data_IF_366729891040
#
_entry.id   IF_366729891040
#
_cell.length_a   1.000
_cell.length_b   1.000
_cell.length_c   1.000
_cell.angle_alpha   90.00
_cell.angle_beta   90.00
_cell.angle_gamma   90.00
#
_symmetry.space_group_name_H-M   'P 1'
#
loop_
_entity.id
_entity.type
_entity.pdbx_description
1 polymer ?
#
# COMPACT_ATOMS: atom_id res chain seq x y z
N UNK A 1 6.80 9.06 -2.89
CA UNK A 1 6.97 7.45 -2.86
C UNK A 1 8.14 6.70 -3.28
N UNK A 2 9.15 7.76 -3.78
CA UNK A 2 10.87 7.03 -4.00
C UNK A 2 11.52 5.82 -2.43
N UNK A 3 10.46 6.10 -1.42
CA UNK A 3 11.47 5.49 -0.57
C UNK A 3 10.53 3.96 0.39
N UNK A 4 9.49 3.73 -0.46
CA UNK A 4 8.62 2.64 0.09
C UNK A 4 9.85 1.06 -0.78
N UNK A 5 9.89 0.30 0.87
CA UNK A 5 10.30 -0.92 0.54
C UNK A 5 9.57 -2.25 0.29
N UNK A 6 10.25 -2.84 0.57
CA UNK A 6 9.35 -4.67 0.32
C UNK A 6 8.60 -4.79 -0.84
N UNK A 7 7.71 -5.34 -1.07
CA UNK A 7 7.17 -6.04 -2.47
C UNK A 7 6.55 -4.29 -3.42
N UNK A 8 6.08 -3.65 -2.35
CA UNK A 8 5.78 -2.02 -3.42
C UNK A 8 6.83 -0.85 -3.92
N UNK A 9 7.92 -1.55 -3.43
CA UNK A 9 9.59 -1.33 -4.13
C UNK A 9 9.36 -1.08 -5.58
N UNK A 10 9.34 -3.12 -5.71
CA UNK A 10 9.15 -3.84 -6.98
C UNK A 10 8.01 -3.10 -7.66
N UNK A 11 6.97 -2.59 -7.12
CA UNK A 11 6.11 -1.92 -8.47
C UNK A 11 6.63 -0.83 -9.19
N UNK A 12 7.43 -0.02 -9.03
CA UNK A 12 8.36 0.50 -10.16
C UNK A 12 8.63 0.21 -11.06
N UNK A 13 9.82 -1.12 -10.57
CA UNK A 13 10.74 -1.82 -11.19
C UNK A 13 9.36 -2.60 -12.44
N UNK A 14 8.18 -2.96 -11.84
CA UNK A 14 7.28 -3.60 -12.26
C UNK A 14 6.23 -3.12 -13.11
N UNK A 15 6.33 -1.71 -13.70
CA UNK A 15 5.26 -1.13 -13.79
C UNK A 15 4.60 -1.81 -14.95
N UNK A 16 5.78 -1.85 -16.08
CA UNK A 16 5.21 -2.38 -17.01
C UNK A 16 4.30 -3.95 -17.06
N UNK A 17 4.83 -4.79 -16.13
CA UNK A 17 3.89 -5.92 -16.00
C UNK A 17 2.83 -5.63 -15.26
N UNK A 18 2.19 -4.45 -14.17
CA UNK A 18 1.24 -4.30 -13.58
C UNK A 18 0.78 -3.54 -14.86
N UNK A 19 0.90 -2.99 -15.62
CA UNK A 19 0.37 -2.39 -16.56
C UNK A 19 -0.19 -3.02 -18.08
N UNK A 20 0.37 -3.79 -18.12
CA UNK A 20 -0.07 -5.32 -18.84
C UNK A 20 -0.81 -6.10 -18.47
N UNK A 21 -0.79 -6.58 -16.95
CA UNK A 21 -1.78 -7.66 -16.02
C UNK A 21 -2.97 -6.64 -16.56
N UNK A 22 -3.25 -5.47 -15.99
CA UNK A 22 -4.32 -4.48 -16.04
C UNK A 22 -4.92 -4.43 -17.43
N UNK A 23 -4.16 -3.75 -18.58
CA UNK A 23 -4.80 -3.99 -20.40
C UNK A 23 -4.93 -5.35 -20.81
N UNK A 24 -4.69 -6.25 -20.36
CA UNK A 24 -5.45 -7.98 -20.50
C UNK A 24 -6.42 -8.06 -19.61
N UNK A 25 -6.35 -7.86 -18.67
CA UNK A 25 -7.63 -8.42 -17.50
C UNK A 25 -8.66 -7.35 -17.27
N UNK A 26 -8.70 -6.38 -17.80
CA UNK A 26 -9.36 -4.84 -17.46
C UNK A 26 -9.58 -4.58 -15.85
N UNK A 27 -10.42 -3.92 -15.41
CA UNK A 27 -10.78 -3.99 -14.59
C UNK A 27 -11.35 -4.95 -13.25
N UNK A 28 -10.43 -5.86 -12.94
CA UNK A 28 -11.15 -7.11 -12.42
C UNK A 28 -10.39 -7.24 -10.61
N UNK A 29 -11.85 -7.64 -10.22
CA UNK A 29 -11.00 -7.74 -8.13
C UNK A 29 -9.94 -8.78 -8.42
N UNK A 30 -9.19 -8.56 -7.70
CA UNK A 30 -7.91 -9.87 -7.45
C UNK A 30 -7.89 -10.00 -5.78
N UNK A 31 -7.15 -11.47 -5.64
CA UNK A 31 -6.88 -11.31 -4.09
C UNK A 31 -8.26 -11.53 -2.96
N UNK A 32 -9.19 -11.73 -3.85
CA UNK A 32 -10.30 -12.35 -3.07
C UNK A 32 -10.10 -13.67 -1.52
N UNK A 33 -10.43 -13.85 -0.70
CA UNK A 33 -10.25 -15.46 -0.09
C UNK A 33 -10.94 -16.09 0.46
N UNK A 34 -12.46 -16.06 -0.04
CA UNK A 34 -13.21 -16.85 0.47
C UNK A 34 -13.00 -18.62 -0.06
N UNK A 35 -12.60 -18.78 -0.54
CA UNK A 35 -11.80 -20.12 -1.11
C UNK A 35 -10.50 -20.53 -0.33
N UNK A 36 -9.78 -19.65 -0.14
CA UNK A 36 -8.32 -20.25 0.06
C UNK A 36 -8.50 -19.16 1.96
N UNK A 37 -8.90 -19.08 2.34
CA UNK A 37 -9.12 -18.48 4.02
C UNK A 37 -9.00 -19.82 4.74
N UNK A 38 -9.74 -21.02 4.86
CA UNK A 38 -9.53 -21.80 5.21
C UNK A 38 -8.35 -22.90 5.01
N UNK A 39 -8.02 -22.83 3.78
CA UNK A 39 -6.58 -23.50 3.70
C UNK A 39 -5.38 -22.74 4.71
N UNK A 40 -5.51 -21.42 4.43
CA UNK A 40 -4.50 -20.57 4.87
C UNK A 40 -4.47 -20.50 6.39
N UNK A 41 -5.54 -20.73 7.02
CA UNK A 41 -5.89 -20.50 8.52
C UNK A 41 -5.38 -22.00 9.09
N UNK A 42 -5.74 -22.92 8.28
CA UNK A 42 -4.75 -24.32 8.89
C UNK A 42 -3.70 -24.37 8.63
N UNK A 43 -3.21 -24.44 7.08
CA UNK A 43 -1.98 -24.35 6.77
C UNK A 43 -0.84 -23.36 7.94
N UNK A 44 -1.53 -22.05 8.17
CA UNK A 44 -0.27 -21.19 8.65
C UNK A 44 -0.31 -21.41 10.60
N UNK A 45 -1.30 -22.21 11.12
CA UNK A 45 -1.28 -22.64 12.37
C UNK A 45 -0.20 -23.83 12.79
N UNK A 46 -0.19 -24.73 11.75
CA UNK A 46 1.02 -26.16 12.16
C UNK A 46 2.40 -25.27 12.11
N UNK A 47 3.17 -26.00 12.80
CA UNK A 47 4.10 -25.44 13.58
C UNK A 47 5.24 -25.53 12.18
N UNK A 48 4.95 -26.52 11.32
CA UNK A 48 5.99 -26.64 9.77
C UNK A 48 5.92 -25.60 9.29
N UNK A 49 4.79 -25.35 8.81
CA UNK A 49 4.38 -23.80 7.67
C UNK A 49 4.14 -23.02 8.14
N UNK A 50 3.85 -22.46 9.35
CA UNK A 50 3.79 -21.55 10.14
C UNK A 50 5.05 -20.48 10.05
N UNK A 51 6.28 -20.89 9.94
CA UNK A 51 7.45 -19.84 9.26
C UNK A 51 7.64 -19.19 7.94
N UNK A 52 6.74 -20.42 7.14
CA UNK A 52 6.21 -19.36 5.60
C UNK A 52 5.54 -18.34 5.76
N UNK A 53 4.10 -18.83 6.14
CA UNK A 53 3.53 -18.18 6.27
C UNK A 53 3.88 -16.38 7.11
N UNK A 54 4.46 -16.52 7.89
CA UNK A 54 5.36 -15.31 8.74
C UNK A 54 6.06 -14.69 7.39
N UNK A 55 6.91 -15.07 6.78
CA UNK A 55 7.98 -14.96 5.49
C UNK A 55 6.90 -14.28 4.43
N UNK A 56 5.86 -15.04 4.32
CA UNK A 56 4.94 -13.85 3.13
C UNK A 56 4.28 -12.95 3.68
N UNK A 57 3.99 -12.71 5.06
CA UNK A 57 3.70 -11.69 5.77
C UNK A 57 4.32 -10.64 5.59
N UNK A 58 5.65 -10.99 6.40
CA UNK A 58 7.08 -9.83 6.40
C UNK A 58 7.20 -9.42 4.42
N UNK A 59 6.87 -10.22 3.59
CA UNK A 59 7.23 -9.98 2.36
C UNK A 59 5.98 -8.80 1.89
N UNK A 60 4.68 -8.85 2.03
CA UNK A 60 3.78 -8.26 2.16
C UNK A 60 4.21 -7.04 2.75
N UNK A 61 4.52 -6.86 4.12
CA UNK A 61 3.77 -5.90 4.82
C UNK A 61 5.09 -5.05 5.86
N UNK A 62 6.17 -5.43 5.59
CA UNK A 62 7.33 -4.88 6.60
C UNK A 62 8.34 -5.99 7.17
N UNK A 63 9.18 -5.66 7.86
CA UNK A 63 10.52 -6.35 8.49
C UNK A 63 9.55 -7.47 9.85
N UNK A 64 10.32 -8.17 9.99
CA UNK A 64 9.37 -8.69 11.68
C UNK A 64 10.01 -7.63 12.67
N UNK A 65 9.51 -7.66 13.41
CA UNK A 65 9.37 -7.01 14.73
C UNK A 65 8.35 -8.14 15.96
N UNK A 66 9.24 -7.28 17.04
CA UNK A 66 8.73 -7.84 18.63
C UNK A 66 7.33 -7.46 18.90
N UNK A 67 6.74 -6.73 18.17
CA UNK A 67 5.32 -6.30 18.08
C UNK A 67 4.63 -7.38 17.73
N UNK A 68 4.80 -8.38 16.34
CA UNK A 68 4.08 -9.85 15.66
C UNK A 68 4.21 -10.80 16.76
N UNK A 69 2.39 -11.16 16.51
CA UNK A 69 2.34 -12.34 17.24
C UNK A 69 2.28 -13.16 16.57
N UNK A 70 3.29 -14.27 16.53
CA UNK A 70 3.79 -15.44 15.50
C UNK A 70 2.72 -16.44 15.88
N UNK A 71 2.04 -16.91 16.93
CA UNK A 71 0.74 -17.78 17.09
C UNK A 71 -0.18 -16.96 15.95
N UNK A 72 -0.52 -16.03 15.89
CA UNK A 72 -1.46 -15.71 15.26
C UNK A 72 -1.75 -15.53 13.70
N UNK A 73 -0.56 -15.67 13.07
CA UNK A 73 0.13 -15.44 11.65
C UNK A 73 -1.25 -16.31 10.93
N UNK A 74 -1.78 -17.65 11.24
CA UNK A 74 -2.98 -18.50 10.72
C UNK A 74 -4.37 -17.61 10.45
N UNK A 75 -4.59 -16.40 11.57
CA UNK A 75 -5.67 -15.72 11.38
C UNK A 75 -5.49 -14.50 10.52
N UNK A 76 -4.30 -13.97 10.36
CA UNK A 76 -3.90 -12.86 9.58
C UNK A 76 -3.76 -13.33 8.09
N UNK A 77 -3.50 -14.38 7.87
CA UNK A 77 -3.13 -14.53 6.14
C UNK A 77 -4.44 -14.89 5.97
N UNK A 78 -5.57 -15.51 6.95
CA UNK A 78 -6.71 -15.62 6.41
C UNK A 78 -7.92 -14.52 6.28
N UNK A 79 -7.74 -13.79 6.80
CA UNK A 79 -8.03 -12.21 6.31
C UNK A 79 -7.44 -11.20 5.40
N UNK A 80 -5.65 -11.09 5.10
CA UNK A 80 -5.27 -10.14 4.64
C UNK A 80 -4.49 -11.24 3.22
N UNK A 81 -4.27 -10.55 2.03
CA UNK A 81 -5.39 -9.52 2.00
C UNK A 81 -7.07 -9.77 1.16
N UNK A 82 -7.15 -8.81 1.76
CA UNK A 82 -9.27 -9.12 1.47
C UNK A 82 -9.68 -8.64 0.45
N UNK A 83 -9.11 -8.01 -0.56
CA UNK A 83 -9.14 -8.03 -2.11
C UNK A 83 -9.50 -6.55 -2.56
N UNK A 84 -8.88 -6.84 -3.64
CA UNK A 84 -8.26 -5.40 -4.04
C UNK A 84 -8.73 -5.59 -5.68
N UNK A 85 -8.54 -4.01 -6.66
CA UNK A 85 -8.69 -4.84 -8.29
C UNK A 85 -7.14 -4.55 -8.90
N UNK A 86 -7.11 -4.62 -10.19
CA UNK A 86 -6.27 -4.34 -11.17
C UNK A 86 -6.10 -3.25 -11.19
N UNK A 87 -7.29 -2.53 -11.41
CA UNK A 87 -6.91 -0.99 -10.98
C UNK A 87 -6.26 0.18 -10.37
N UNK A 88 -6.69 -0.72 -8.95
CA UNK A 88 -6.07 0.08 -7.69
C UNK A 88 -4.42 -0.11 -7.67
N UNK A 89 -4.33 -1.33 -7.99
CA UNK A 89 -2.62 -1.96 -8.27
C UNK A 89 -2.12 -0.85 -9.39
N UNK A 90 -2.82 -1.10 -10.42
CA UNK A 90 -2.27 0.00 -11.85
C UNK A 90 -1.95 1.60 -10.69
N UNK A 91 -3.25 2.18 -10.31
CA UNK A 91 -2.77 3.58 -9.58
C UNK A 91 -1.90 3.48 -8.69
N UNK A 92 -1.62 2.52 -7.64
CA UNK A 92 -0.90 2.71 -6.89
C UNK A 92 0.52 2.87 -7.75
N UNK A 93 0.82 1.68 -8.93
CA UNK A 93 2.29 1.74 -9.74
C UNK A 93 2.45 3.24 -10.31
N UNK A 94 1.05 3.69 -10.69
CA UNK A 94 1.48 5.46 -10.84
C UNK A 94 1.40 6.37 -10.40
N UNK A 95 1.47 6.01 -9.17
CA UNK A 95 1.73 6.71 -7.67
C UNK A 95 3.34 6.84 -7.99
N UNK A 96 4.06 5.34 -7.12
CA UNK A 96 5.32 5.02 -7.44
C UNK A 96 5.87 6.22 -8.38
N UNK A 97 5.68 5.28 -9.87
CA UNK A 97 6.36 5.99 -10.98
C UNK A 97 6.47 7.50 -11.17
N UNK A 98 5.41 8.42 -11.00
CA UNK A 98 5.23 9.71 -11.50
C UNK A 98 5.71 10.28 -10.09
N UNK A 99 6.00 9.40 -8.82
CA UNK A 99 5.88 10.29 -7.95
C UNK A 99 4.79 11.63 -7.34
N UNK A 100 3.96 11.30 -7.75
CA UNK A 100 2.33 12.49 -7.65
C UNK A 100 1.12 11.74 -7.06
N UNK A 101 0.78 12.29 -6.11
CA UNK A 101 -0.35 11.80 -5.17
C UNK A 101 -1.43 12.70 -6.71
N UNK A 102 -1.77 11.38 -7.26
CA UNK A 102 -2.79 12.48 -8.22
C UNK A 102 -3.83 11.32 -8.84
N UNK A 103 -5.34 11.37 -9.11
CA UNK A 103 -6.00 10.74 -9.82
C UNK A 103 -5.57 9.47 -10.65
N UNK A 104 -6.24 8.37 -10.72
CA UNK A 104 -6.12 7.96 -11.86
C UNK A 104 -5.73 8.07 -13.16
N UNK A 105 -4.39 8.18 -14.08
CA UNK A 105 -4.46 8.10 -15.16
C UNK A 105 -5.14 7.19 -15.81
N UNK A 106 -6.06 7.32 -17.29
CA UNK A 106 -6.24 6.47 -17.80
C UNK A 106 -6.11 6.84 -19.26
N UNK A 107 -5.07 7.86 -19.68
CA UNK A 107 -4.38 7.84 -20.40
C UNK A 107 -4.70 9.13 -21.42
N UNK A 108 -4.23 9.71 -21.78
CA UNK A 108 -4.91 11.22 -22.75
C UNK A 108 -5.78 11.64 -23.41
N UNK A 109 -6.75 10.85 -23.73
CA UNK A 109 -7.92 10.85 -24.78
C UNK A 109 -8.98 10.72 -23.17
N UNK A 110 -8.81 9.89 -22.57
CA UNK A 110 -9.62 9.77 -21.28
C UNK A 110 -9.49 10.59 -20.04
N UNK A 111 -8.20 10.89 -20.21
CA UNK A 111 -7.96 12.06 -18.58
C UNK A 111 -8.62 13.07 -19.62
N UNK A 112 -8.69 13.72 -20.90
CA UNK A 112 -9.18 15.06 -21.38
C UNK A 112 -10.68 14.71 -21.04
N UNK A 113 -11.43 13.87 -21.10
CA UNK A 113 -12.93 13.21 -21.59
C UNK A 113 -13.43 13.46 -19.34
N UNK A 114 -12.41 12.66 -19.03
CA UNK A 114 -13.01 12.52 -17.28
C UNK A 114 -13.01 13.78 -16.72
N UNK A 115 -11.49 14.39 -16.90
CA UNK A 115 -10.78 15.55 -15.91
C UNK A 115 -10.72 16.69 -16.88
N UNK A 116 -11.02 16.89 -18.41
CA UNK A 116 -11.03 18.13 -18.62
C UNK A 116 -9.32 18.73 -18.86
N UNK A 117 -8.28 17.76 -18.74
CA UNK A 117 -7.05 17.99 -18.65
C UNK A 117 -6.28 16.51 -19.43
N UNK A 118 -5.18 16.84 -19.76
CA UNK A 118 -4.22 15.64 -20.42
C UNK A 118 -3.92 14.56 -19.73
N UNK A 119 -3.02 15.60 -18.55
CA UNK A 119 -2.80 14.22 -17.22
C UNK A 119 -3.98 14.69 -15.98
N UNK A 120 -4.00 13.79 -15.12
CA UNK A 120 -4.98 13.50 -14.29
C UNK A 120 -4.37 14.69 -12.99
N UNK A 121 -5.51 15.69 -12.08
CA UNK A 121 -5.20 16.15 -11.75
C UNK A 121 -4.64 15.79 -9.92
N UNK A 122 -3.85 16.25 -9.41
CA UNK A 122 -3.18 16.30 -8.31
C UNK A 122 -4.18 16.24 -7.06
N UNK A 123 -4.00 15.70 -6.00
CA UNK A 123 -4.97 15.93 -4.47
C UNK A 123 -4.39 16.79 -3.88
N UNK A 124 -4.90 18.26 -3.62
CA UNK A 124 -4.65 19.38 -2.88
C UNK A 124 -5.25 18.96 -1.28
N UNK A 125 -3.98 18.62 -0.91
CA UNK A 125 -4.10 18.17 0.34
C UNK A 125 -4.11 18.92 1.35
N UNK A 126 -4.03 20.33 1.38
CA UNK A 126 -4.43 22.00 2.23
C UNK A 126 -5.18 21.91 2.67
N UNK A 127 -6.48 21.19 1.51
CA UNK A 127 -7.97 21.40 1.90
C UNK A 127 -8.88 20.47 2.89
N UNK A 128 -7.46 19.72 3.88
CA UNK A 128 -7.74 19.11 4.35
C UNK A 128 -7.71 19.66 6.08
N UNK A 129 -8.95 19.92 6.18
CA UNK A 129 -9.45 20.94 7.86
C UNK A 129 -9.72 20.04 9.20
N UNK A 130 -9.59 18.99 8.79
CA UNK A 130 -9.78 18.50 10.02
C UNK A 130 -8.96 17.91 10.87
N UNK A 131 -8.87 17.24 12.28
CA UNK A 131 -7.54 17.33 13.36
C UNK A 131 -6.77 15.83 12.76
N UNK A 132 -5.87 16.18 12.55
CA UNK A 132 -4.81 15.07 12.03
C UNK A 132 -4.10 14.31 13.06
N UNK A 133 -4.00 12.99 13.44
CA UNK A 133 -2.96 12.61 14.11
C UNK A 133 -2.39 11.99 13.37
N UNK A 134 -0.64 12.42 13.01
CA UNK A 134 0.17 11.10 11.77
C UNK A 134 0.88 10.45 13.08
N UNK A 135 0.95 8.86 12.66
CA UNK A 135 1.80 7.61 13.34
C UNK A 135 3.06 7.53 12.30
N UNK A 136 3.69 7.56 12.46
CA UNK A 136 4.93 6.37 11.48
C UNK A 136 5.90 6.54 12.36
N UNK A 137 6.65 5.28 11.66
CA UNK A 137 8.25 4.51 12.50
C UNK A 137 9.39 4.88 11.25
N UNK A 138 10.59 5.09 11.73
CA UNK A 138 11.46 4.43 10.96
C UNK A 138 11.90 3.48 9.68
N UNK A 139 11.20 2.50 10.61
CA UNK A 139 10.77 0.60 10.09
C UNK A 139 10.02 0.83 9.24
N UNK A 140 9.27 1.43 8.90
CA UNK A 140 8.05 0.87 8.21
C UNK A 140 8.66 1.32 6.58
N UNK A 141 8.31 -0.09 6.18
CA UNK A 141 8.75 -0.45 4.30
C UNK A 141 7.69 0.40 3.76
N UNK A 142 5.92 0.48 3.90
CA UNK A 142 5.08 1.45 3.11
C UNK A 142 5.35 2.63 3.07
N UNK A 143 5.29 3.05 4.32
CA UNK A 143 5.03 4.81 4.77
C UNK A 143 6.39 4.99 5.37
N UNK A 144 7.66 5.58 4.59
CA UNK A 144 8.50 5.61 5.17
C UNK A 144 8.78 7.22 5.30
N UNK A 145 9.72 6.97 6.91
CA UNK A 145 9.44 8.81 7.43
C UNK A 145 9.78 9.75 6.42
N UNK A 146 10.64 9.35 5.27
CA UNK A 146 11.18 10.17 4.40
C UNK A 146 9.70 10.63 3.79
N UNK A 147 9.02 10.07 3.00
CA UNK A 147 7.97 10.36 2.60
C UNK A 147 6.79 11.01 3.50
N UNK A 148 6.79 10.90 4.67
CA UNK A 148 5.89 11.42 5.75
C UNK A 148 6.74 12.99 5.62
N UNK A 149 7.47 12.65 6.05
CA UNK A 149 8.40 14.45 7.09
C UNK A 149 8.57 15.27 5.75
N UNK A 150 8.96 14.74 4.13
CA UNK A 150 9.37 15.62 3.14
C UNK A 150 8.23 16.20 2.20
N UNK A 151 7.64 14.68 2.18
CA UNK A 151 6.18 15.16 1.06
C UNK A 151 4.52 15.09 1.39
N UNK A 152 4.24 14.88 2.47
CA UNK A 152 3.23 15.09 3.24
C UNK A 152 3.23 15.94 4.09
N UNK A 153 3.79 16.19 5.33
CA UNK A 153 3.77 16.96 6.54
C UNK A 153 3.69 18.35 5.92
N UNK A 154 4.95 18.71 4.79
CA UNK A 154 4.73 20.12 4.20
C UNK A 154 3.37 20.61 3.56
N UNK A 155 2.61 19.62 2.90
CA UNK A 155 1.49 19.74 2.23
C UNK A 155 0.07 19.93 2.93
N UNK A 156 0.16 19.62 4.41
CA UNK A 156 -0.76 19.63 5.40
C UNK A 156 -0.99 21.04 5.91
N UNK A 157 -2.75 21.14 6.51
CA UNK A 157 -2.25 22.82 6.84
C UNK A 157 -1.83 22.60 8.35
N UNK A 158 -0.90 23.34 8.51
CA UNK A 158 0.32 23.16 10.01
C UNK A 158 -0.82 23.39 11.30
N UNK A 159 -1.72 23.67 11.27
CA UNK A 159 -2.97 23.83 12.29
C UNK A 159 -3.80 22.83 12.42
N UNK A 160 -3.49 21.82 11.41
CA UNK A 160 -4.26 20.53 11.91
C UNK A 160 -3.73 19.07 12.29
N UNK A 161 -2.21 19.31 12.16
CA UNK A 161 -1.38 18.52 12.22
C UNK A 161 -0.98 18.33 13.92
N UNK A 162 -1.09 16.74 14.09
CA UNK A 162 -0.72 16.41 15.79
C UNK A 162 0.40 15.00 15.14
N UNK A 163 1.75 15.45 15.46
CA UNK A 163 2.87 14.25 15.63
C UNK A 163 3.29 13.32 16.46
N UNK A 164 3.06 11.92 16.05
CA UNK A 164 3.68 11.37 16.83
C UNK A 164 4.35 10.23 16.11
N UNK A 165 6.10 9.94 16.43
CA UNK A 165 7.00 9.28 15.61
C UNK A 165 7.47 8.20 16.67
N UNK A 166 7.15 7.21 16.38
CA UNK A 166 7.29 6.02 16.92
C UNK A 166 8.85 5.80 16.46
N UNK A 167 9.93 4.89 17.29
CA UNK A 167 11.26 4.64 16.89
C UNK A 167 11.06 2.89 16.56
N UNK A 168 10.21 2.24 16.62
CA UNK A 168 9.87 0.89 16.48
C UNK A 168 8.42 0.79 16.12
N UNK A 169 7.74 1.00 15.11
CA UNK A 169 6.48 0.00 14.73
C UNK A 169 6.34 -0.33 12.95
N UNK A 170 6.05 -0.91 12.85
CA UNK A 170 6.02 -1.52 11.52
C UNK A 170 4.53 -1.71 11.41
N UNK A 171 3.99 -1.43 9.99
CA UNK A 171 2.86 -1.52 9.35
C UNK A 171 2.65 -3.00 9.94
N UNK A 172 1.10 -2.95 10.40
CA UNK A 172 0.62 -4.83 10.89
C UNK A 172 -0.77 -3.99 10.07
N UNK A 173 -1.20 -4.91 9.07
CA UNK A 173 -2.46 -5.32 8.12
C UNK A 173 -3.06 -4.48 7.58
#
# INVERSE_FOLDING_TARGET
MSHVGGILQKFEQQYELVNHLYQTLGDRGIFFYDYTRPLAHTLCNMYLTNPICIDILIFINGPKSDQFNATRAGIYLSHSPAGTSTRNMRHYAQMVRTNRMASFDHGVEENLRCYGTYSPPEYDVSRVHSDIYVFYSDHDWVVSAEDVEQNLLPSLPSTSVKLIRYSIFTYIF
#
